data_IF_515932937518
#
_entry.id   IF_515932937518
#
_cell.length_a   1.000
_cell.length_b   1.000
_cell.length_c   1.000
_cell.angle_alpha   90.00
_cell.angle_beta   90.00
_cell.angle_gamma   90.00
#
_symmetry.space_group_name_H-M   'P 1'
#
loop_
_entity.id
_entity.type
_entity.pdbx_description
1 polymer ?
#
# COMPACT_ATOMS: atom_id res chain seq x y z
N UNK A 1 -18.58 10.58 8.54
CA UNK A 1 -18.30 11.54 8.36
C UNK A 1 -19.79 12.36 8.19
N UNK A 2 -19.70 13.49 9.12
CA UNK A 2 -21.38 14.08 9.60
C UNK A 2 -21.20 15.57 8.84
N UNK A 3 -22.58 15.75 7.96
CA UNK A 3 -22.62 16.99 7.43
C UNK A 3 -22.06 18.32 7.82
N UNK A 4 -22.11 17.98 9.20
CA UNK A 4 -21.98 19.29 10.30
C UNK A 4 -20.88 19.72 11.09
N UNK A 5 -19.30 19.13 10.31
CA UNK A 5 -17.98 19.17 10.62
C UNK A 5 -17.15 18.93 10.00
N UNK A 6 -16.63 19.45 8.67
CA UNK A 6 -16.66 19.53 7.33
C UNK A 6 -14.81 19.83 7.86
N UNK A 7 -14.81 20.49 8.71
CA UNK A 7 -12.89 20.69 9.27
C UNK A 7 -12.38 19.47 10.05
N UNK A 8 -13.10 18.25 10.52
CA UNK A 8 -12.76 17.15 10.98
C UNK A 8 -12.05 16.55 9.57
N UNK A 9 -12.03 16.83 8.33
CA UNK A 9 -11.53 15.82 7.06
C UNK A 9 -9.97 16.80 7.49
N UNK A 10 -9.50 18.21 7.76
CA UNK A 10 -8.48 19.09 7.92
C UNK A 10 -7.39 18.02 9.22
N UNK A 11 -7.67 17.50 9.64
CA UNK A 11 -7.28 16.95 10.87
C UNK A 11 -6.92 15.03 10.48
N UNK A 12 -7.92 14.93 9.72
CA UNK A 12 -7.22 13.18 9.20
C UNK A 12 -6.51 13.59 8.38
N UNK A 13 -6.65 14.35 7.42
CA UNK A 13 -5.22 14.54 6.08
C UNK A 13 -3.99 14.39 6.69
N UNK A 14 -3.93 15.09 7.67
CA UNK A 14 -2.27 14.87 8.25
C UNK A 14 -1.79 13.78 8.66
N UNK A 15 -2.47 12.52 9.00
CA UNK A 15 -2.54 11.48 9.53
C UNK A 15 -2.37 10.55 8.15
N UNK A 16 -3.60 10.88 6.98
CA UNK A 16 -3.45 9.64 6.01
C UNK A 16 -1.94 9.84 5.20
N UNK A 17 -1.62 11.36 5.02
CA UNK A 17 -0.65 11.99 4.30
C UNK A 17 0.87 10.77 5.03
N UNK A 18 0.95 11.07 6.57
CA UNK A 18 2.18 10.51 7.06
C UNK A 18 2.14 9.30 6.97
N UNK A 19 0.92 8.30 7.30
CA UNK A 19 1.05 6.99 6.75
C UNK A 19 1.14 7.00 5.25
N UNK A 20 0.84 7.51 4.22
CA UNK A 20 1.36 7.30 3.11
C UNK A 20 2.59 7.49 2.77
N UNK A 21 3.36 8.38 2.97
CA UNK A 21 4.26 8.60 2.64
C UNK A 21 5.43 7.88 3.65
N UNK A 22 5.26 7.26 5.23
CA UNK A 22 5.84 6.33 5.44
C UNK A 22 6.02 5.14 5.20
N UNK A 23 4.53 4.02 4.29
CA UNK A 23 4.75 3.68 3.67
C UNK A 23 5.21 3.02 2.61
N UNK A 24 5.46 4.49 1.47
CA UNK A 24 6.23 4.54 0.01
C UNK A 24 7.73 4.51 0.39
N UNK A 25 8.10 5.04 1.86
CA UNK A 25 9.84 4.73 2.55
C UNK A 25 9.53 3.43 2.85
N UNK A 26 9.14 2.67 3.76
CA UNK A 26 9.32 1.32 4.21
C UNK A 26 9.58 0.49 2.80
N UNK A 27 8.30 0.41 2.19
CA UNK A 27 8.15 0.26 1.05
C UNK A 27 9.17 -0.03 -0.29
N UNK A 28 10.11 1.09 -0.42
CA UNK A 28 11.11 1.48 -1.10
C UNK A 28 12.40 0.55 -0.06
N UNK A 29 12.60 0.84 0.68
CA UNK A 29 13.79 0.09 1.72
C UNK A 29 13.62 -1.25 1.83
N UNK A 30 12.26 -2.04 1.71
CA UNK A 30 12.65 -3.72 1.55
C UNK A 30 12.59 -3.72 0.37
N UNK A 31 12.61 -3.52 -0.54
CA UNK A 31 12.80 -3.67 -2.11
C UNK A 31 14.74 -3.16 -2.26
N UNK A 32 15.17 -2.60 -1.92
CA UNK A 32 16.42 -2.32 -1.56
C UNK A 32 16.72 -3.58 -0.77
N UNK A 33 16.51 -3.99 0.11
CA UNK A 33 16.73 -5.13 0.83
C UNK A 33 17.23 -6.75 0.51
N UNK A 34 15.95 -6.39 -0.79
CA UNK A 34 15.51 -8.01 -1.55
C UNK A 34 17.17 -7.68 -2.40
N UNK A 35 16.98 -6.44 -3.43
CA UNK A 35 17.81 -6.08 -4.36
C UNK A 35 19.55 -6.72 -3.90
N UNK A 36 19.85 -6.47 -2.50
CA UNK A 36 21.30 -7.01 -2.14
C UNK A 36 20.99 -8.30 -1.81
N UNK A 37 20.14 -8.72 -0.89
CA UNK A 37 19.88 -10.25 -0.96
C UNK A 37 20.05 -11.31 -2.44
N UNK A 38 19.46 -10.59 -3.07
CA UNK A 38 19.36 -11.05 -4.82
C UNK A 38 20.97 -11.16 -5.24
N UNK A 39 21.53 -10.08 -4.98
CA UNK A 39 23.26 -10.04 -5.45
C UNK A 39 23.91 -10.51 -4.45
N UNK A 40 24.28 -10.56 -3.07
CA UNK A 40 25.17 -11.98 -2.67
C UNK A 40 24.35 -13.32 -2.87
N UNK A 41 23.35 -13.55 -3.19
CA UNK A 41 23.04 -15.06 -3.86
C UNK A 41 23.54 -15.52 -5.15
N UNK A 42 23.30 -14.28 -6.22
CA UNK A 42 23.36 -14.47 -7.74
C UNK A 42 24.71 -13.80 -8.06
N UNK A 43 24.97 -12.85 -7.50
CA UNK A 43 26.35 -11.83 -7.72
C UNK A 43 26.66 -11.45 -9.06
N UNK A 44 24.61 -10.82 -9.16
CA UNK A 44 24.22 -9.66 -9.99
C UNK A 44 23.23 -8.86 -9.53
N UNK A 45 23.79 -7.52 -9.86
CA UNK A 45 22.55 -6.32 -9.04
C UNK A 45 21.62 -6.31 -10.14
N UNK A 46 20.22 -6.85 -9.43
CA UNK A 46 19.29 -6.70 -10.41
C UNK A 46 18.02 -5.82 -10.28
N UNK A 47 18.41 -4.47 -9.87
CA UNK A 47 17.68 -3.14 -9.24
C UNK A 47 16.55 -2.89 -10.08
N UNK A 48 17.02 -2.98 -11.81
CA UNK A 48 15.66 -2.71 -12.75
C UNK A 48 14.86 -3.10 -12.33
N UNK A 49 14.99 -5.08 -12.89
CA UNK A 49 13.61 -5.67 -12.62
C UNK A 49 13.44 -5.75 -11.50
N UNK A 50 13.77 -5.58 -10.45
CA UNK A 50 13.09 -5.34 -9.05
C UNK A 50 11.94 -4.00 -8.86
N UNK A 51 12.75 -3.10 -9.38
CA UNK A 51 11.89 -1.57 -9.50
C UNK A 51 10.75 -1.57 -10.61
N UNK A 52 10.68 -2.50 -11.54
CA UNK A 52 9.99 -2.80 -12.61
C UNK A 52 8.87 -3.39 -12.10
N UNK A 53 9.02 -4.79 -11.43
CA UNK A 53 7.65 -5.69 -11.02
C UNK A 53 7.00 -4.62 -9.79
N UNK A 54 8.39 -4.00 -9.10
CA UNK A 54 7.39 -3.36 -7.97
C UNK A 54 6.46 -1.80 -8.38
N UNK A 55 6.63 -1.58 -9.40
CA UNK A 55 6.05 -1.01 -9.84
C UNK A 55 4.55 -1.09 -11.20
N UNK A 56 5.38 -2.16 -11.16
CA UNK A 56 3.46 -3.05 -12.22
C UNK A 56 2.94 -3.57 -11.30
N UNK A 57 3.29 -4.05 -10.32
CA UNK A 57 2.17 -4.74 -9.28
C UNK A 57 1.25 -3.31 -8.16
N UNK A 58 2.22 -2.58 -8.31
CA UNK A 58 1.57 -1.04 -7.80
C UNK A 58 0.14 -0.50 -8.75
N UNK A 59 0.65 -0.83 -9.95
CA UNK A 59 -0.39 0.20 -11.04
C UNK A 59 -1.65 -0.52 -11.75
N UNK A 60 -1.23 -2.20 -11.04
CA UNK A 60 -1.92 -3.05 -10.85
C UNK A 60 -3.22 -3.31 -9.80
N UNK A 61 -2.62 -3.05 -9.09
CA UNK A 61 -3.42 -2.95 -7.52
C UNK A 61 -4.32 -1.02 -7.57
N UNK A 62 -3.65 -0.01 -8.23
CA UNK A 62 -4.61 1.07 -8.65
C UNK A 62 -5.61 0.87 -9.32
N UNK A 63 -5.08 0.13 -10.33
CA UNK A 63 -6.49 -0.21 -11.81
C UNK A 63 -7.72 -1.02 -10.55
N UNK A 64 -7.22 -2.17 -10.08
CA UNK A 64 -7.95 -2.65 -9.58
C UNK A 64 -9.10 -2.07 -8.47
N UNK A 65 -8.60 -1.11 -7.45
CA UNK A 65 -8.87 -0.29 -6.99
C UNK A 65 -10.21 0.51 -7.62
N UNK A 66 -9.46 1.55 -8.70
CA UNK A 66 -10.45 1.91 -9.33
C UNK A 66 -11.59 1.11 -9.97
N UNK A 67 -11.18 -0.41 -10.61
CA UNK A 67 -12.51 -0.64 -11.39
C UNK A 67 -13.51 -1.36 -10.51
N UNK A 68 -12.97 -1.76 -8.83
CA UNK A 68 -13.69 -2.25 -7.69
C UNK A 68 -14.54 -1.00 -7.74
N UNK A 69 -14.04 0.23 -7.09
CA UNK A 69 -14.89 1.66 -6.92
C UNK A 69 -16.11 1.55 -7.60
N UNK A 70 -15.68 2.01 -8.86
CA UNK A 70 -16.66 1.79 -10.10
C UNK A 70 -18.03 0.67 -9.84
N UNK A 71 -17.89 -0.49 -9.64
CA UNK A 71 -18.31 -1.94 -9.35
C UNK A 71 -19.20 -1.69 -7.95
N UNK A 72 -18.72 -1.07 -7.17
CA UNK A 72 -19.14 -0.96 -5.62
C UNK A 72 -19.76 0.20 -5.86
N UNK A 73 -19.67 1.08 -6.51
CA UNK A 73 -20.71 2.50 -6.74
C UNK A 73 -22.19 1.64 -7.32
N UNK A 74 -22.02 1.22 -8.10
CA UNK A 74 -22.87 0.34 -9.30
C UNK A 74 -23.77 -0.69 -8.06
N UNK A 75 -23.36 -1.46 -7.38
CA UNK A 75 -23.66 -2.18 -6.50
C UNK A 75 -24.53 -1.66 -5.38
N UNK A 76 -23.89 -0.55 -4.83
CA UNK A 76 -24.73 0.37 -3.49
C UNK A 76 -26.23 1.08 -4.13
N UNK A 77 -26.40 1.18 -5.75
CA UNK A 77 -27.82 1.68 -6.27
C UNK A 77 -27.35 3.08 -6.19
N UNK A 78 -26.25 3.65 -6.54
CA UNK A 78 -26.23 5.16 -5.99
C UNK A 78 -26.67 5.62 -7.39
N UNK A 79 -27.29 6.80 -7.51
CA UNK A 79 -28.03 7.47 -8.41
C UNK A 79 -27.43 8.78 -8.38
N UNK A 80 -27.14 8.99 -9.49
CA UNK A 80 -26.24 10.38 -9.88
C UNK A 80 -27.60 11.34 -9.90
N UNK A 81 -28.42 11.51 -10.40
CA UNK A 81 -29.47 12.20 -10.47
C UNK A 81 -30.11 12.76 -9.52
N UNK A 82 -29.96 11.78 -8.33
CA UNK A 82 -30.44 12.22 -6.41
C UNK A 82 -29.34 12.80 -6.39
N UNK A 83 -28.03 13.06 -6.61
CA UNK A 83 -26.91 13.88 -5.91
C UNK A 83 -26.49 13.52 -4.24
N UNK A 84 -27.36 14.39 -3.54
CA UNK A 84 -26.99 14.53 -2.15
C UNK A 84 -27.87 13.51 -1.33
N UNK A 85 -29.61 13.61 -2.04
CA UNK A 85 -30.39 13.14 -1.48
C UNK A 85 -30.90 11.61 -2.00
N UNK A 86 -29.44 10.65 -2.30
CA UNK A 86 -29.27 9.63 -2.21
C UNK A 86 -30.47 8.52 -0.33
N UNK A 87 -30.95 7.61 -0.74
CA UNK A 87 -31.70 6.32 0.26
C UNK A 87 -30.30 6.28 1.32
N UNK A 88 -31.07 6.04 2.58
CA UNK A 88 -30.15 5.86 3.88
C UNK A 88 -29.48 4.50 3.19
N UNK A 89 -30.12 3.64 2.75
CA UNK A 89 -29.67 1.97 2.56
C UNK A 89 -28.08 2.75 1.56
N UNK A 90 -28.00 3.40 0.69
CA UNK A 90 -27.37 3.10 -0.52
C UNK A 90 -25.46 4.45 0.31
N UNK A 91 -26.54 5.55 1.32
CA UNK A 91 -25.63 5.83 2.11
C UNK A 91 -24.73 4.86 2.88
N UNK A 92 -25.34 3.67 3.79
CA UNK A 92 -24.84 3.18 4.62
C UNK A 92 -23.86 2.24 4.01
N UNK A 93 -24.38 1.57 2.62
CA UNK A 93 -23.21 0.39 1.95
C UNK A 93 -22.11 1.29 1.14
N UNK A 94 -22.50 2.46 0.87
CA UNK A 94 -20.87 3.44 0.48
C UNK A 94 -20.12 3.00 2.09
N UNK A 95 -20.95 4.00 2.92
CA UNK A 95 -20.03 4.00 4.21
C UNK A 95 -19.04 2.64 4.24
N UNK A 96 -20.16 1.42 4.44
CA UNK A 96 -19.71 -0.42 5.01
C UNK A 96 -19.11 -0.73 4.30
N UNK A 97 -18.57 -0.03 2.33
CA UNK A 97 -17.52 -0.33 1.62
C UNK A 97 -16.47 0.21 1.43
N UNK A 98 -16.17 1.90 1.83
CA UNK A 98 -15.61 2.62 1.97
C UNK A 98 -14.17 2.41 3.16
N UNK A 99 -14.64 2.11 4.31
CA UNK A 99 -14.33 1.26 5.43
C UNK A 99 -13.65 0.27 5.15
N UNK A 100 -14.73 -0.70 4.76
CA UNK A 100 -14.55 -2.38 5.02
C UNK A 100 -13.22 -2.82 4.32
N UNK A 101 -13.22 -2.13 3.20
CA UNK A 101 -12.84 -2.96 2.29
C UNK A 101 -11.09 -2.26 2.15
N UNK A 102 -10.47 -1.27 2.49
CA UNK A 102 -9.31 -1.24 3.47
C UNK A 102 -8.97 -1.60 4.66
N UNK A 103 -10.05 -1.99 5.28
CA UNK A 103 -9.71 -2.71 6.80
C UNK A 103 -9.13 -3.70 6.43
N UNK A 104 -9.94 -4.58 5.50
CA UNK A 104 -9.61 -5.97 4.80
C UNK A 104 -8.60 -6.14 4.19
N UNK A 105 -7.97 -4.96 3.58
CA UNK A 105 -7.01 -5.29 2.52
C UNK A 105 -5.62 -4.75 3.26
N UNK A 106 -5.63 -3.97 4.83
CA UNK A 106 -4.95 -3.67 5.64
C UNK A 106 -4.52 -4.65 6.28
N UNK A 107 -5.62 -5.74 6.71
CA UNK A 107 -5.38 -6.70 7.74
C UNK A 107 -3.94 -7.80 6.68
N UNK A 108 -4.74 -7.77 5.73
CA UNK A 108 -4.12 -8.61 4.65
C UNK A 108 -2.28 -8.35 4.55
N UNK A 109 -2.05 -7.44 4.31
CA UNK A 109 -1.04 -6.40 4.11
C UNK A 109 -0.04 -6.54 5.77
N UNK A 110 -0.82 -6.32 6.58
CA UNK A 110 -0.25 -6.75 8.06
C UNK A 110 0.14 -8.29 8.34
N UNK A 111 -1.13 -9.00 7.92
CA UNK A 111 -0.38 -10.42 8.26
C UNK A 111 0.45 -11.12 7.22
N UNK A 112 0.78 -10.68 5.79
CA UNK A 112 1.25 -10.93 4.84
C UNK A 112 3.02 -10.34 5.23
N UNK A 113 3.14 -8.82 6.42
CA UNK A 113 4.41 -8.27 6.37
C UNK A 113 4.70 -9.19 7.79
N UNK A 114 3.61 -9.49 8.49
CA UNK A 114 4.54 -10.33 9.86
C UNK A 114 4.88 -11.42 9.17
N UNK A 115 4.60 -12.16 8.58
CA UNK A 115 5.36 -13.96 7.76
C UNK A 115 6.41 -13.29 6.70
N UNK A 116 6.77 -11.79 7.05
CA UNK A 116 8.01 -11.65 5.69
C UNK A 116 9.35 -11.88 6.40
N UNK A 117 9.83 -13.02 5.93
CA UNK A 117 11.46 -13.41 6.35
C UNK A 117 12.51 -12.82 6.72
N UNK A 118 12.70 -11.32 5.53
CA UNK A 118 13.98 -10.55 6.03
C UNK A 118 13.36 -10.15 6.69
N UNK A 119 14.27 -10.24 8.06
CA UNK A 119 14.26 -9.25 9.23
C UNK A 119 15.67 -8.06 9.14
N UNK A 120 15.59 -6.85 10.11
CA UNK A 120 16.34 -5.73 10.27
C UNK A 120 17.86 -6.50 10.04
N UNK A 121 17.91 -7.79 11.22
CA UNK A 121 18.87 -8.20 11.35
C UNK A 121 19.73 -8.91 10.34
N UNK A 122 18.87 -9.72 9.05
CA UNK A 122 19.21 -10.19 8.31
C UNK A 122 19.95 -9.71 6.84
N UNK A 123 18.85 -8.09 7.04
CA UNK A 123 19.14 -7.42 6.21
C UNK A 123 20.67 -6.84 6.19
N UNK A 124 20.68 -6.18 7.89
CA UNK A 124 22.09 -5.89 8.22
C UNK A 124 23.55 -6.70 7.48
N UNK A 125 22.95 -8.24 7.89
CA UNK A 125 24.53 -9.72 7.62
C UNK A 125 24.55 -9.49 6.02
N UNK A 126 23.24 -9.22 5.55
CA UNK A 126 23.48 -9.36 3.82
C UNK A 126 24.49 -8.26 3.39
N UNK A 127 23.90 -7.10 3.56
CA UNK A 127 24.60 -5.54 3.96
C UNK A 127 26.37 -5.74 3.92
N UNK A 128 26.47 -6.48 5.27
CA UNK A 128 28.24 -6.79 5.99
C UNK A 128 28.49 -7.59 4.81
N UNK A 129 28.30 -8.42 4.53
CA UNK A 129 28.61 -9.48 3.56
C UNK A 129 29.44 -9.10 2.20
N UNK A 130 27.85 -7.84 1.87
CA UNK A 130 28.66 -8.01 -0.02
C UNK A 130 29.55 -5.72 0.36
N UNK A 131 29.43 -5.62 1.36
CA UNK A 131 30.76 -4.58 1.77
C UNK A 131 31.94 -5.40 1.82
N UNK A 132 31.76 -6.30 2.85
CA UNK A 132 33.37 -7.17 2.72
C UNK A 132 33.71 -8.19 1.57
N UNK A 133 32.68 -8.16 0.54
CA UNK A 133 33.06 -8.83 -0.66
C UNK A 133 33.31 -7.46 -1.99
N UNK A 134 32.81 -6.55 -1.67
CA UNK A 134 33.51 -5.66 -2.43
C UNK A 134 35.13 -4.35 -1.86
N UNK A 135 35.71 -5.04 -1.13
CA UNK A 135 36.74 -4.85 -0.35
C UNK A 135 36.37 -3.12 -0.24
N UNK A 136 35.39 -2.52 0.12
CA UNK A 136 34.67 -1.49 0.87
C UNK A 136 35.30 -1.36 2.31
N UNK A 137 35.97 -1.43 3.15
CA UNK A 137 36.52 -1.26 4.44
C UNK A 137 35.65 0.49 4.55
#
# INVERSE_FOLDING_TARGET
YSQAQPLLLLVATPFIAFGLGGLFTLMGSMVADICDLDELNTGHRREGMFGSIFWWVVKLGMALALGLSGFLLNFTGFDVELGGNQPERTLFLMRLFDVGVPIVASAIAIWTMARYPLTEEKAREVRAQLEARRGVV
#
